data_IF_335129447478
#
_entry.id   IF_335129447478
#
_cell.length_a   1.000
_cell.length_b   1.000
_cell.length_c   1.000
_cell.angle_alpha   90.00
_cell.angle_beta   90.00
_cell.angle_gamma   90.00
#
_symmetry.space_group_name_H-M   'P 1'
#
loop_
_entity.id
_entity.type
_entity.pdbx_description
1 polymer ?
#
# COMPACT_ATOMS: atom_id res chain seq x y z
N UNK A 1 20.84 -19.11 1.62
CA UNK A 1 20.19 -20.39 3.07
C UNK A 1 18.28 -19.94 2.01
N UNK A 2 18.46 -21.24 1.60
CA UNK A 2 16.95 -21.05 1.08
C UNK A 2 15.69 -20.81 1.56
N UNK A 3 14.96 -19.49 1.79
CA UNK A 3 13.63 -19.12 2.05
C UNK A 3 12.77 -20.03 2.08
N UNK A 4 12.58 -20.94 3.17
CA UNK A 4 11.38 -21.87 2.92
C UNK A 4 9.84 -21.20 2.78
N UNK A 5 9.38 -21.38 2.24
CA UNK A 5 7.69 -20.79 1.55
C UNK A 5 7.02 -20.88 2.64
N UNK A 6 6.85 -19.81 3.66
CA UNK A 6 5.92 -19.70 4.80
C UNK A 6 4.29 -20.13 3.85
N UNK A 7 3.42 -21.04 4.44
CA UNK A 7 2.50 -21.72 4.26
C UNK A 7 1.57 -20.83 5.16
N UNK A 8 0.91 -20.41 4.12
CA UNK A 8 -0.57 -19.59 5.31
C UNK A 8 -2.00 -19.83 5.30
N UNK A 9 -2.83 -20.15 5.96
CA UNK A 9 -3.63 -20.80 6.13
C UNK A 9 -4.94 -19.38 6.17
N UNK A 10 -6.34 -19.32 5.69
CA UNK A 10 -7.59 -18.30 6.13
C UNK A 10 -8.78 -19.25 7.28
N UNK A 11 -8.54 -19.00 8.84
CA UNK A 11 -8.87 -19.34 9.99
C UNK A 11 -9.88 -18.80 9.99
N UNK A 12 -11.21 -19.26 10.86
CA UNK A 12 -12.10 -18.11 11.09
C UNK A 12 -11.81 -17.67 12.42
N UNK A 13 -11.70 -16.57 12.83
CA UNK A 13 -11.49 -15.74 14.03
C UNK A 13 -12.05 -16.81 15.30
N UNK A 14 -13.06 -17.04 15.35
CA UNK A 14 -14.24 -17.72 16.15
C UNK A 14 -13.32 -19.27 16.49
N UNK A 15 -12.48 -20.11 16.40
CA UNK A 15 -12.29 -20.95 16.12
C UNK A 15 -10.62 -21.10 16.67
N UNK A 16 -10.14 -19.74 16.81
CA UNK A 16 -8.57 -19.34 16.87
C UNK A 16 -8.17 -19.80 18.51
N UNK A 17 -7.11 -19.80 18.62
CA UNK A 17 -6.55 -20.46 20.73
C UNK A 17 -6.76 -18.84 20.65
N UNK A 18 -7.30 -18.49 22.19
CA UNK A 18 -6.97 -17.30 23.17
C UNK A 18 -6.29 -17.07 22.73
N UNK A 19 -5.08 -17.59 22.92
CA UNK A 19 -3.66 -16.64 22.69
C UNK A 19 -3.44 -16.04 21.57
N UNK A 20 -3.72 -16.72 20.23
CA UNK A 20 -3.81 -15.99 19.27
C UNK A 20 -4.69 -14.63 19.21
N UNK A 21 -6.24 -14.87 19.35
CA UNK A 21 -6.86 -13.69 19.56
C UNK A 21 -6.05 -12.35 20.20
N UNK A 22 -5.62 -13.07 21.08
CA UNK A 22 -5.42 -11.72 22.30
C UNK A 22 -4.25 -11.18 21.74
N UNK A 23 -3.71 -11.72 20.59
CA UNK A 23 -1.90 -11.53 20.30
C UNK A 23 -2.94 -10.53 19.19
N UNK A 24 -3.76 -10.95 18.25
CA UNK A 24 -4.46 -9.93 17.50
C UNK A 24 -5.01 -8.27 17.86
N UNK A 25 -5.74 -8.83 19.28
CA UNK A 25 -5.94 -7.45 20.24
C UNK A 25 -5.07 -6.66 20.50
N UNK A 26 -3.80 -7.34 21.25
CA UNK A 26 -2.62 -6.54 21.60
C UNK A 26 -2.16 -5.58 20.67
N UNK A 27 -2.17 -6.63 19.11
CA UNK A 27 -1.88 -5.58 17.93
C UNK A 27 -2.29 -4.31 17.52
N UNK A 28 -3.84 -4.70 17.60
CA UNK A 28 -4.69 -3.57 17.05
C UNK A 28 -4.03 -2.10 18.32
N UNK A 29 -4.38 -2.61 19.79
CA UNK A 29 -4.11 -1.37 20.64
C UNK A 29 -2.97 -0.53 20.40
N UNK A 30 -1.79 -1.36 20.04
CA UNK A 30 -0.83 -0.65 19.52
C UNK A 30 -0.80 0.30 18.46
N UNK A 31 -1.29 -0.40 17.76
CA UNK A 31 -1.90 0.51 16.18
C UNK A 31 -2.52 1.70 16.22
N UNK A 32 -3.54 1.57 16.86
CA UNK A 32 -4.12 2.39 16.93
C UNK A 32 -3.92 3.08 18.64
N UNK A 33 -2.98 3.42 18.89
CA UNK A 33 -2.08 4.15 20.25
C UNK A 33 -2.55 4.23 21.11
N UNK A 34 -3.76 3.16 21.41
CA UNK A 34 -4.61 2.92 23.06
C UNK A 34 -3.19 2.76 23.77
N UNK A 35 -2.30 2.13 23.35
CA UNK A 35 -1.08 2.13 24.74
C UNK A 35 0.45 2.47 23.87
N UNK A 36 1.20 2.87 25.11
CA UNK A 36 2.67 3.04 23.96
C UNK A 36 3.17 1.83 24.51
N UNK A 37 2.78 0.74 25.01
CA UNK A 37 3.98 0.24 25.17
C UNK A 37 3.79 -1.34 25.35
N UNK A 38 4.34 -2.10 24.63
CA UNK A 38 4.12 -4.07 24.48
C UNK A 38 3.78 -4.17 25.43
N UNK A 39 4.47 -3.86 26.78
CA UNK A 39 4.19 -4.24 27.98
C UNK A 39 2.78 -3.61 28.75
N UNK A 40 2.40 -2.39 28.37
CA UNK A 40 0.97 -1.82 29.03
C UNK A 40 -0.12 -2.95 28.34
N UNK A 41 -0.01 -2.85 26.60
CA UNK A 41 -1.14 -3.68 25.86
C UNK A 41 -1.07 -4.98 26.08
N UNK A 42 0.10 -5.87 26.98
CA UNK A 42 -0.34 -7.29 27.00
C UNK A 42 -0.83 -7.10 28.75
N UNK A 43 -0.47 -6.56 29.53
CA UNK A 43 -1.24 -6.72 30.72
C UNK A 43 -2.30 -6.26 30.74
N UNK A 44 -3.05 -5.53 29.82
CA UNK A 44 -4.35 -5.28 29.47
C UNK A 44 -5.42 -6.07 29.25
N UNK A 45 -5.12 -6.94 27.94
CA UNK A 45 -5.27 -7.84 27.39
C UNK A 45 -5.51 -9.25 28.10
N UNK A 46 -4.60 -9.26 29.00
CA UNK A 46 -4.28 -10.25 29.41
C UNK A 46 -3.53 -11.72 28.94
N UNK A 47 -2.56 -11.27 28.74
CA UNK A 47 -1.42 -12.59 27.65
C UNK A 47 -0.13 -12.19 28.30
N UNK A 48 0.46 -13.17 28.59
CA UNK A 48 1.95 -12.99 28.49
C UNK A 48 3.12 -12.54 27.56
N UNK A 49 3.71 -11.71 27.74
CA UNK A 49 4.76 -11.41 26.77
C UNK A 49 5.57 -12.66 26.61
N UNK A 50 5.70 -13.41 26.69
CA UNK A 50 6.13 -15.04 25.97
C UNK A 50 5.50 -15.13 24.56
N UNK A 51 3.99 -15.40 25.01
CA UNK A 51 3.05 -15.67 24.69
C UNK A 51 2.51 -15.06 23.25
N UNK A 52 2.39 -13.50 23.43
CA UNK A 52 2.66 -12.30 22.36
C UNK A 52 3.69 -12.88 21.53
N UNK A 53 5.17 -12.98 21.64
CA UNK A 53 6.20 -12.74 20.95
C UNK A 53 6.01 -14.18 20.77
N UNK A 54 5.71 -15.31 20.73
CA UNK A 54 5.60 -16.29 19.67
C UNK A 54 4.69 -16.25 18.57
N UNK A 55 3.60 -15.27 19.01
CA UNK A 55 2.36 -15.09 17.58
C UNK A 55 2.41 -13.79 17.01
N UNK A 56 3.06 -12.71 17.38
CA UNK A 56 3.08 -11.59 16.91
C UNK A 56 3.25 -11.50 15.44
N UNK A 57 4.50 -11.86 14.84
CA UNK A 57 4.65 -12.41 13.41
C UNK A 57 4.36 -13.20 12.59
N UNK A 58 3.35 -14.05 13.50
CA UNK A 58 2.40 -15.20 12.60
C UNK A 58 0.99 -14.96 12.02
N UNK A 59 0.60 -13.44 12.68
CA UNK A 59 -0.78 -13.58 13.29
C UNK A 59 -1.35 -11.86 12.57
N UNK A 60 -1.94 -12.01 11.11
CA UNK A 60 -2.45 -10.55 11.13
C UNK A 60 -3.98 -10.95 10.54
N UNK A 61 -4.94 -9.60 10.35
CA UNK A 61 -6.28 -9.63 9.86
C UNK A 61 -6.07 -10.09 7.99
N UNK A 62 -6.89 -10.74 7.71
CA UNK A 62 -7.20 -10.94 6.04
C UNK A 62 -7.24 -9.63 5.19
N UNK A 63 -8.29 -8.58 5.84
CA UNK A 63 -8.08 -7.52 5.24
C UNK A 63 -6.33 -6.16 5.64
N UNK A 64 -5.98 -6.86 6.53
CA UNK A 64 -4.16 -6.02 6.09
C UNK A 64 -3.72 -7.07 5.01
N UNK A 65 -3.71 -7.68 4.66
CA UNK A 65 -3.55 -8.69 3.06
C UNK A 65 -4.25 -8.52 2.21
N UNK A 66 -3.65 -7.12 1.69
CA UNK A 66 -3.74 -6.79 0.15
C UNK A 66 -2.07 -6.11 0.31
N UNK A 67 -1.20 -6.88 -0.66
CA UNK A 67 -0.08 -5.64 -0.89
C UNK A 67 -0.45 -4.64 -2.28
N UNK A 68 -1.87 -4.53 -1.93
CA UNK A 68 -2.42 -3.24 -3.01
C UNK A 68 -2.58 -2.27 -2.28
N UNK A 69 -1.88 -1.02 -2.94
CA UNK A 69 -1.54 -0.02 -1.99
C UNK A 69 -2.43 1.24 -3.04
N UNK A 70 -3.13 1.96 -2.56
CA UNK A 70 -3.24 3.41 -3.66
C UNK A 70 -2.36 4.44 -3.47
N UNK A 71 -1.97 4.63 -4.31
CA UNK A 71 -0.69 5.85 -4.95
C UNK A 71 -1.87 6.99 -5.55
N UNK A 72 -1.41 8.12 -5.14
CA UNK A 72 -1.28 9.45 -5.95
C UNK A 72 -0.42 9.82 -7.18
N UNK A 73 -0.83 10.18 -8.08
CA UNK A 73 0.33 10.34 -9.37
C UNK A 73 0.09 11.52 -9.73
N UNK A 74 1.25 13.09 -9.51
CA UNK A 74 0.47 14.20 -10.29
C UNK A 74 1.91 13.58 -11.69
N UNK A 75 1.34 14.25 -13.05
CA UNK A 75 1.55 14.05 -14.09
C UNK A 75 2.22 15.78 -14.87
N UNK A 76 3.06 16.24 -15.53
CA UNK A 76 2.56 17.21 -16.01
C UNK A 76 3.29 16.50 -17.55
N UNK A 77 2.07 16.81 -18.16
CA UNK A 77 2.16 16.29 -19.69
C UNK A 77 1.59 17.21 -20.72
N UNK A 78 2.34 17.12 -22.07
CA UNK A 78 2.05 17.81 -22.88
C UNK A 78 0.32 18.12 -23.17
N UNK A 79 -0.37 19.03 -23.88
CA UNK A 79 -1.15 19.06 -24.38
C UNK A 79 -1.44 18.07 -25.56
N UNK A 80 -1.15 16.82 -25.88
CA UNK A 80 -1.92 16.03 -26.95
C UNK A 80 -2.52 14.37 -26.54
N UNK A 81 -3.75 14.43 -26.88
CA UNK A 81 -4.17 13.05 -26.53
C UNK A 81 -3.49 12.19 -26.28
N UNK A 82 -2.70 11.68 -27.96
CA UNK A 82 -2.08 10.88 -27.81
C UNK A 82 -1.18 10.19 -26.42
N UNK A 83 -0.37 11.37 -26.01
CA UNK A 83 0.60 11.44 -24.82
C UNK A 83 -0.34 10.90 -23.69
N UNK A 84 -1.51 11.91 -23.25
CA UNK A 84 -2.04 11.31 -22.26
C UNK A 84 -2.57 9.68 -22.34
N UNK A 85 -2.94 9.38 -23.47
CA UNK A 85 -3.26 8.08 -23.70
C UNK A 85 -2.55 6.63 -23.41
N UNK A 86 -1.42 7.47 -24.05
CA UNK A 86 0.06 6.45 -23.84
C UNK A 86 0.80 6.18 -22.15
N UNK A 87 0.62 7.46 -21.27
CA UNK A 87 0.29 7.50 -20.04
C UNK A 87 -0.46 6.39 -19.50
N UNK A 88 -1.77 6.38 -19.60
CA UNK A 88 -2.96 5.78 -19.11
C UNK A 88 -2.48 4.56 -19.22
N UNK A 89 -2.40 4.20 -20.84
CA UNK A 89 -2.21 2.79 -21.13
C UNK A 89 -0.78 1.69 -20.52
N UNK A 90 -0.19 3.02 -20.21
CA UNK A 90 1.55 2.43 -19.17
C UNK A 90 1.03 2.20 -17.87
N UNK A 91 -0.08 2.83 -17.19
CA UNK A 91 -0.55 2.62 -16.05
C UNK A 91 -1.11 1.68 -15.65
N UNK A 92 -2.04 1.29 -16.38
CA UNK A 92 -3.23 0.20 -16.78
C UNK A 92 -2.83 -0.83 -16.97
N UNK A 93 -1.38 -1.33 -17.25
CA UNK A 93 -0.83 -2.42 -17.29
C UNK A 93 -0.64 -3.33 -16.38
N UNK A 94 0.24 -2.57 -15.32
CA UNK A 94 0.02 -2.79 -13.92
C UNK A 94 -0.72 -2.57 -12.56
N UNK A 95 -1.83 -1.93 -12.99
CA UNK A 95 -1.95 -0.94 -12.30
C UNK A 95 -3.69 -1.23 -12.10
N UNK A 96 -4.89 -0.72 -11.06
CA UNK A 96 -6.19 -0.51 -11.63
C UNK A 96 -6.04 0.95 -11.15
N UNK A 97 -6.69 1.93 -12.01
CA UNK A 97 -6.89 3.24 -12.04
C UNK A 97 -8.31 3.43 -11.46
N UNK A 98 -8.12 4.29 -10.40
CA UNK A 98 -9.42 4.40 -9.56
C UNK A 98 -9.87 6.00 -9.91
N UNK A 99 -8.88 7.09 -10.44
CA UNK A 99 -9.47 7.88 -11.11
C UNK A 99 -8.62 8.97 -11.61
N UNK A 100 -9.07 9.68 -12.54
CA UNK A 100 -8.03 10.71 -13.40
C UNK A 100 -8.84 11.63 -13.25
N UNK A 101 -7.98 12.72 -12.70
CA UNK A 101 -8.52 14.28 -12.69
C UNK A 101 -7.57 15.09 -13.98
N UNK A 102 -7.74 15.72 -14.91
CA UNK A 102 -6.86 16.07 -15.74
C UNK A 102 -7.30 17.16 -15.99
N UNK A 103 -6.21 18.50 -16.03
CA UNK A 103 -7.09 20.09 -15.76
C UNK A 103 -6.96 20.98 -16.89
N UNK A 104 -7.18 21.61 -17.06
CA UNK A 104 -7.01 22.52 -18.07
C UNK A 104 -5.55 22.80 -18.56
N UNK A 105 -5.41 22.99 -19.83
CA UNK A 105 -3.97 23.28 -20.39
C UNK A 105 -3.81 24.51 -19.98
N UNK A 106 -2.24 24.48 -19.31
CA UNK A 106 -1.52 25.58 -18.87
C UNK A 106 -0.29 25.67 -19.74
N UNK A 107 -0.70 26.62 -20.84
CA UNK A 107 0.34 26.96 -22.18
C UNK A 107 0.45 25.32 -22.90
N UNK A 108 1.43 24.64 -23.00
CA UNK A 108 1.72 23.74 -23.81
C UNK A 108 1.46 22.16 -23.16
N UNK A 109 1.13 22.27 -21.84
CA UNK A 109 1.17 21.12 -21.06
C UNK A 109 -0.32 21.09 -19.99
N UNK A 110 -0.61 20.05 -20.02
CA UNK A 110 -1.79 19.83 -18.80
C UNK A 110 -1.37 19.01 -17.54
N UNK A 111 -1.72 19.44 -16.22
CA UNK A 111 -1.55 19.01 -15.43
C UNK A 111 -2.97 17.56 -15.54
N UNK A 112 -2.01 16.17 -14.62
CA UNK A 112 -2.90 15.25 -14.84
C UNK A 112 -2.57 14.71 -13.47
N UNK A 113 -3.90 14.24 -12.13
CA UNK A 113 -3.49 13.90 -11.27
C UNK A 113 -4.08 12.41 -11.34
N UNK A 114 -3.52 11.12 -11.33
CA UNK A 114 -3.74 9.40 -11.33
C UNK A 114 -3.91 9.05 -9.86
N UNK A 115 -5.20 8.65 -9.52
CA UNK A 115 -5.13 7.55 -8.29
C UNK A 115 -5.18 6.17 -9.00
N UNK A 116 -4.30 5.04 -8.49
CA UNK A 116 -4.55 3.75 -8.85
C UNK A 116 -3.98 2.74 -7.62
N UNK A 117 -5.08 1.74 -7.84
CA UNK A 117 -4.06 0.74 -6.55
C UNK A 117 -2.83 -0.18 -7.77
N UNK A 118 -1.97 -0.44 -6.61
CA UNK A 118 -0.83 -0.75 -7.50
C UNK A 118 -0.19 -1.89 -6.22
N UNK A 119 0.30 -3.10 -6.31
CA UNK A 119 1.19 -4.03 -5.87
C UNK A 119 2.45 -3.61 -5.92
N UNK A 120 3.37 -2.66 -6.00
CA UNK A 120 4.59 -1.91 -6.42
C UNK A 120 4.82 -1.90 -5.19
N UNK A 121 6.16 -2.70 -4.89
CA UNK A 121 6.81 -2.30 -3.27
C UNK A 121 7.10 -0.96 -3.98
N UNK A 122 8.33 -0.29 -2.80
CA UNK A 122 8.82 1.47 -2.88
C UNK A 122 9.68 1.31 -4.23
N UNK A 123 10.77 0.51 -4.26
CA UNK A 123 11.62 0.12 -5.16
C UNK A 123 11.43 0.01 -6.55
N UNK A 124 10.05 -0.87 -6.71
CA UNK A 124 9.58 -0.94 -7.96
C UNK A 124 8.67 0.07 -8.48
N UNK A 125 7.85 0.52 -7.77
CA UNK A 125 7.39 1.99 -7.38
C UNK A 125 8.15 3.18 -7.79
N UNK A 126 9.26 3.54 -7.83
CA UNK A 126 10.42 4.56 -8.08
C UNK A 126 10.73 4.34 -9.36
N UNK A 127 10.83 2.92 -10.22
CA UNK A 127 11.42 2.52 -11.19
C UNK A 127 10.11 2.67 -12.02
N UNK A 128 9.15 2.45 -11.69
CA UNK A 128 8.05 2.82 -12.70
C UNK A 128 7.96 4.65 -12.73
N UNK A 129 7.62 4.85 -11.68
CA UNK A 129 7.34 6.58 -12.14
C UNK A 129 8.77 7.04 -13.19
N UNK A 130 10.23 6.72 -12.65
CA UNK A 130 10.88 7.30 -13.13
C UNK A 130 11.00 6.94 -14.71
N UNK A 131 10.79 5.43 -15.13
CA UNK A 131 10.13 5.34 -16.63
C UNK A 131 9.28 6.12 -17.09
N UNK A 132 8.18 6.27 -16.62
CA UNK A 132 6.80 7.01 -17.02
C UNK A 132 7.53 8.82 -17.38
N UNK A 133 8.39 9.16 -16.44
CA UNK A 133 9.12 10.39 -16.66
C UNK A 133 10.20 10.63 -18.12
N UNK A 134 10.51 9.29 -18.36
CA UNK A 134 11.31 9.35 -19.52
C UNK A 134 10.61 9.10 -21.03
N UNK A 135 8.99 9.09 -20.75
CA UNK A 135 8.46 9.03 -21.89
C UNK A 135 8.35 10.64 -22.41
N UNK A 136 7.89 10.55 -24.56
CA UNK A 136 7.91 11.38 -24.50
C UNK A 136 6.85 12.26 -24.55
N UNK A 137 7.13 13.66 -24.02
CA UNK A 137 5.78 14.70 -23.85
C UNK A 137 5.55 15.12 -22.45
N UNK A 138 6.05 14.09 -21.48
CA UNK A 138 6.12 13.98 -20.23
C UNK A 138 7.42 15.13 -19.96
N UNK A 139 6.99 15.85 -18.75
CA UNK A 139 7.82 16.99 -18.42
C UNK A 139 7.97 16.74 -16.78
N UNK A 140 7.24 16.62 -16.33
CA UNK A 140 7.41 15.58 -14.88
C UNK A 140 6.50 15.30 -14.27
N UNK A 141 6.73 13.92 -13.21
CA UNK A 141 6.12 13.23 -12.24
C UNK A 141 6.77 13.31 -11.52
N UNK A 142 5.51 13.23 -10.34
CA UNK A 142 5.22 13.33 -9.12
C UNK A 142 4.42 12.25 -8.00
N UNK A 143 4.85 11.71 -6.74
CA UNK A 143 4.32 10.67 -6.30
C UNK A 143 3.55 11.76 -4.94
N UNK A 144 2.23 12.38 -5.25
CA UNK A 144 1.83 13.16 -4.20
C UNK A 144 1.64 12.41 -2.45
N UNK A 145 1.40 11.33 -2.54
CA UNK A 145 1.14 10.61 -1.33
C UNK A 145 1.01 9.22 -1.35
N UNK A 146 1.59 8.56 -0.75
CA UNK A 146 1.59 6.65 -0.56
C UNK A 146 1.03 6.80 0.67
N UNK A 147 -0.25 6.74 0.99
CA UNK A 147 -1.01 5.94 2.37
C UNK A 147 -2.48 6.38 2.10
N UNK A 148 -3.65 5.27 1.94
CA UNK A 148 -4.36 5.45 2.96
C UNK A 148 -4.59 4.20 3.31
#
# INVERSE_FOLDING_TARGET
MKKSKQKFYLVDFEILPESIKKTINVKEMLKEGLTSTIHEAVNKVGISRSAYYKYKDHVAPASEVPNTRLCVLELMLSDEISVFNKIIKRIVKENAIVSINRNIPVGKYCVTVVVFRTEFDDTLLASFVNSLGHMKGVKSVEIINQEI
#
